data_IF_320992315833
#
_entry.id   IF_320992315833
#
_cell.length_a   1.000
_cell.length_b   1.000
_cell.length_c   1.000
_cell.angle_alpha   90.00
_cell.angle_beta   90.00
_cell.angle_gamma   90.00
#
_symmetry.space_group_name_H-M   'P 1'
#
loop_
_entity.id
_entity.type
_entity.pdbx_description
1 polymer ?
#
# COMPACT_ATOMS: atom_id res chain seq x y z
N UNK A 1 20.30 -19.94 50.46
CA UNK A 1 21.14 -20.49 49.56
C UNK A 1 21.15 -19.32 48.37
N UNK A 2 21.35 -18.17 48.35
CA UNK A 2 22.90 -17.69 47.74
C UNK A 2 22.26 -16.64 46.50
N UNK A 3 22.33 -15.54 46.63
CA UNK A 3 21.64 -14.05 45.80
C UNK A 3 22.70 -14.07 44.95
N UNK A 4 22.59 -14.03 43.19
CA UNK A 4 23.33 -13.70 42.25
C UNK A 4 22.87 -12.86 41.75
N UNK A 5 24.31 -11.68 41.68
CA UNK A 5 24.30 -10.06 41.43
C UNK A 5 24.54 -10.23 39.74
N UNK A 6 24.07 -9.07 39.42
CA UNK A 6 24.30 -8.54 38.14
C UNK A 6 25.50 -7.94 37.94
N UNK A 7 26.37 -8.60 36.55
CA UNK A 7 27.36 -7.69 36.36
C UNK A 7 27.13 -7.01 34.65
N UNK A 8 26.79 -5.65 34.81
CA UNK A 8 27.18 -5.18 33.44
C UNK A 8 28.41 -5.22 32.96
N UNK A 9 28.99 -5.47 31.69
CA UNK A 9 30.23 -4.79 30.75
C UNK A 9 30.69 -4.75 29.34
N UNK A 10 30.67 -3.30 29.06
CA UNK A 10 30.12 -2.58 27.89
C UNK A 10 31.38 -2.90 27.24
N UNK A 11 31.26 -1.85 26.21
CA UNK A 11 32.01 -1.49 24.75
C UNK A 11 32.65 -2.20 23.75
N UNK A 12 32.25 -1.93 22.37
CA UNK A 12 33.43 -1.48 21.43
C UNK A 12 32.67 -0.41 20.65
N UNK A 13 32.70 0.87 20.67
CA UNK A 13 32.91 1.66 19.73
C UNK A 13 34.23 1.55 18.61
N UNK A 14 34.11 1.51 17.34
CA UNK A 14 34.53 1.61 16.22
C UNK A 14 34.54 3.13 15.19
N UNK A 15 34.26 3.63 15.20
CA UNK A 15 34.47 5.19 14.43
C UNK A 15 34.92 4.97 13.08
N UNK A 16 34.07 5.79 12.46
CA UNK A 16 34.57 6.17 10.88
C UNK A 16 33.50 7.43 10.38
N UNK A 17 33.89 8.19 11.14
CA UNK A 17 33.59 10.20 10.55
C UNK A 17 34.70 9.68 8.96
N UNK A 18 34.60 9.73 7.78
CA UNK A 18 34.96 10.66 7.19
C UNK A 18 34.37 11.86 6.78
N UNK A 19 35.51 13.32 7.31
CA UNK A 19 35.03 14.48 7.37
C UNK A 19 36.12 15.02 5.39
N UNK A 20 35.64 15.50 5.08
CA UNK A 20 35.87 16.75 4.12
C UNK A 20 34.97 17.30 3.30
N UNK A 21 34.59 18.73 3.50
CA UNK A 21 35.56 19.68 3.80
C UNK A 21 35.41 21.05 2.89
N UNK A 22 35.07 22.29 3.11
CA UNK A 22 33.69 23.49 2.98
C UNK A 22 35.00 24.09 1.69
N UNK A 23 33.97 24.51 1.13
CA UNK A 23 34.46 26.23 1.16
C UNK A 23 33.73 26.78 -0.32
N UNK A 24 32.78 28.16 0.06
CA UNK A 24 32.68 28.86 -0.91
C UNK A 24 33.55 29.24 -2.68
N UNK A 25 32.76 29.85 -3.18
CA UNK A 25 33.19 30.87 -4.10
C UNK A 25 31.98 31.27 -5.57
N UNK A 26 30.88 32.51 -5.86
CA UNK A 26 30.22 32.39 -6.77
C UNK A 26 31.62 33.02 -7.80
N UNK A 27 31.37 33.16 -8.87
CA UNK A 27 31.71 34.15 -10.05
C UNK A 27 30.94 33.72 -11.49
N UNK A 28 31.06 34.60 -11.82
CA UNK A 28 30.03 34.68 -13.55
C UNK A 28 30.75 34.90 -14.55
N UNK A 29 30.31 34.22 -15.54
CA UNK A 29 30.47 34.27 -17.04
C UNK A 29 30.64 32.86 -18.06
N UNK A 30 29.12 33.51 -18.60
CA UNK A 30 29.25 33.99 -20.03
C UNK A 30 29.85 33.25 -21.16
N UNK A 31 29.18 32.47 -22.37
CA UNK A 31 29.29 32.34 -23.33
C UNK A 31 30.33 31.38 -23.92
N UNK A 32 30.26 30.05 -25.13
CA UNK A 32 29.66 29.99 -26.07
C UNK A 32 29.78 28.74 -26.76
N UNK A 33 28.92 28.90 -28.36
CA UNK A 33 29.24 27.98 -29.23
C UNK A 33 30.35 26.99 -29.09
N UNK A 34 30.13 25.53 -29.79
CA UNK A 34 30.29 24.74 -31.00
C UNK A 34 29.72 23.21 -30.81
N UNK A 35 29.47 22.60 -31.07
CA UNK A 35 29.08 21.86 -32.44
C UNK A 35 30.30 20.94 -32.37
N UNK A 36 30.40 19.27 -31.99
CA UNK A 36 31.08 18.00 -32.78
C UNK A 36 30.42 17.70 -33.57
N UNK A 37 30.32 17.69 -35.10
CA UNK A 37 30.18 17.10 -36.17
C UNK A 37 31.09 15.45 -35.67
N UNK A 38 30.29 14.64 -36.33
CA UNK A 38 31.10 13.33 -36.53
C UNK A 38 30.02 13.15 -37.46
N UNK A 39 30.68 12.30 -39.31
CA UNK A 39 30.39 12.17 -40.60
C UNK A 39 29.96 10.78 -40.25
N UNK A 40 29.37 10.34 -41.22
CA UNK A 40 28.65 9.26 -41.43
C UNK A 40 29.68 8.39 -42.19
N UNK A 41 29.80 6.69 -41.55
CA UNK A 41 29.80 5.51 -42.29
C UNK A 41 28.54 4.88 -42.52
N UNK A 42 28.22 4.94 -43.69
CA UNK A 42 27.28 3.46 -44.26
C UNK A 42 27.56 2.35 -44.62
N UNK A 43 26.06 1.45 -43.88
CA UNK A 43 26.25 0.14 -43.99
C UNK A 43 24.66 0.22 -44.32
N UNK A 44 24.23 -0.05 -45.34
CA UNK A 44 22.83 -0.69 -46.36
C UNK A 44 21.87 -2.21 -45.38
N UNK A 45 20.74 -1.42 -45.61
CA UNK A 45 19.96 -2.56 -46.09
C UNK A 45 19.65 -4.16 -45.58
N UNK A 46 19.42 -4.78 -45.14
CA UNK A 46 18.67 -6.06 -44.85
C UNK A 46 17.44 -6.41 -44.05
N UNK A 47 16.42 -5.69 -44.61
CA UNK A 47 14.85 -6.16 -44.20
C UNK A 47 14.69 -7.99 -44.36
N UNK A 48 15.12 -8.71 -42.89
CA UNK A 48 14.39 -9.54 -43.21
C UNK A 48 13.76 -10.05 -41.78
N UNK A 49 12.55 -10.70 -41.60
CA UNK A 49 12.03 -11.67 -40.80
C UNK A 49 11.64 -11.07 -39.49
N UNK A 50 10.53 -9.79 -38.79
CA UNK A 50 10.00 -10.55 -37.71
C UNK A 50 9.22 -11.24 -37.98
N UNK A 51 9.40 -12.72 -37.30
CA UNK A 51 8.53 -13.33 -36.99
C UNK A 51 8.82 -14.28 -35.83
N UNK A 52 7.93 -14.33 -34.84
CA UNK A 52 7.42 -14.85 -33.43
C UNK A 52 8.06 -13.93 -32.31
N UNK A 53 7.42 -13.16 -32.01
CA UNK A 53 6.90 -12.93 -30.32
C UNK A 53 5.62 -13.72 -30.39
N UNK A 54 5.96 -14.62 -29.81
CA UNK A 54 4.50 -14.92 -28.94
C UNK A 54 4.13 -14.02 -27.93
N UNK A 55 3.17 -13.51 -28.11
CA UNK A 55 2.11 -12.84 -27.58
C UNK A 55 1.17 -13.64 -26.85
N UNK A 56 1.58 -13.84 -25.84
CA UNK A 56 0.60 -14.83 -24.52
C UNK A 56 -0.40 -13.69 -24.61
N UNK A 57 -1.50 -14.03 -25.18
CA UNK A 57 -3.04 -13.57 -25.08
C UNK A 57 -2.74 -13.82 -23.03
N UNK A 58 -2.92 -12.69 -22.50
CA UNK A 58 -3.34 -12.86 -21.11
C UNK A 58 -4.64 -12.53 -21.56
N UNK A 59 -5.20 -13.76 -20.85
CA UNK A 59 -6.67 -13.73 -21.22
C UNK A 59 -7.30 -12.70 -20.44
N UNK A 60 -7.62 -11.85 -20.87
CA UNK A 60 -8.36 -10.18 -20.44
C UNK A 60 -9.53 -11.24 -19.82
N UNK A 61 -9.65 -11.60 -18.72
CA UNK A 61 -10.74 -11.50 -17.87
C UNK A 61 -12.04 -10.84 -18.27
N UNK A 62 -13.36 -11.34 -19.44
CA UNK A 62 -14.22 -10.68 -19.44
C UNK A 62 -14.64 -9.73 -18.31
N UNK A 63 -14.72 -8.51 -18.16
CA UNK A 63 -15.32 -7.54 -17.49
C UNK A 63 -16.83 -8.12 -16.95
N UNK A 64 -16.63 -9.02 -16.62
CA UNK A 64 -18.54 -9.35 -16.07
C UNK A 64 -18.75 -8.08 -15.29
N UNK A 65 -19.48 -7.45 -15.79
CA UNK A 65 -20.70 -6.24 -15.13
C UNK A 65 -21.35 -6.67 -14.15
N UNK A 66 -21.00 -7.24 -12.79
CA UNK A 66 -22.01 -7.92 -11.76
C UNK A 66 -21.95 -6.36 -11.23
N UNK A 67 -23.36 -6.45 -11.15
CA UNK A 67 -23.80 -5.23 -10.66
C UNK A 67 -23.70 -5.23 -8.76
N UNK A 68 -23.21 -4.36 -8.84
CA UNK A 68 -22.82 -4.08 -7.74
C UNK A 68 -24.44 -3.60 -6.48
N UNK A 69 -23.65 -4.02 -5.30
CA UNK A 69 -25.09 -3.61 -4.46
C UNK A 69 -25.28 -2.36 -4.24
N UNK A 70 -26.28 -1.93 -4.86
CA UNK A 70 -27.14 -0.73 -5.03
C UNK A 70 -27.19 0.36 -3.83
N UNK A 71 -27.04 -0.34 -1.97
CA UNK A 71 -26.68 0.99 -0.94
C UNK A 71 -25.61 0.84 -0.62
N UNK A 72 -24.51 0.82 -1.40
CA UNK A 72 -23.06 0.85 -0.90
C UNK A 72 -22.39 1.61 -2.30
N UNK A 73 -21.51 2.85 -2.11
CA UNK A 73 -21.22 3.70 -2.84
C UNK A 73 -20.32 3.08 -3.70
N UNK A 74 -19.65 2.45 -2.81
CA UNK A 74 -17.66 1.50 -3.64
C UNK A 74 -18.14 -0.34 -3.08
N UNK A 75 -18.81 -0.91 -3.81
CA UNK A 75 -18.60 -2.22 -3.97
C UNK A 75 -17.28 -2.59 -4.14
N UNK A 76 -16.31 -3.17 -3.77
CA UNK A 76 -15.35 -3.97 -3.69
C UNK A 76 -15.63 -5.54 -4.00
N UNK A 77 -16.86 -5.85 -3.35
CA UNK A 77 -17.16 -7.58 -4.12
C UNK A 77 -16.95 -7.49 -5.21
N UNK A 78 -17.69 -7.00 -5.45
CA UNK A 78 -17.66 -7.11 -7.55
C UNK A 78 -16.83 -6.82 -8.07
N UNK A 79 -15.47 -6.48 -7.91
CA UNK A 79 -14.26 -6.55 -8.43
C UNK A 79 -13.32 -7.52 -8.71
N UNK A 80 -12.37 -7.86 -9.80
CA UNK A 80 -11.24 -8.66 -9.38
C UNK A 80 -10.31 -8.41 -8.59
N UNK A 81 -9.92 -9.08 -8.02
CA UNK A 81 -8.67 -9.01 -7.08
C UNK A 81 -7.39 -7.79 -7.89
N UNK A 82 -6.82 -7.96 -8.87
CA UNK A 82 -6.49 -6.29 -9.57
C UNK A 82 -6.99 -5.36 -8.97
N UNK A 83 -8.32 -5.03 -9.50
CA UNK A 83 -9.71 -4.46 -9.34
C UNK A 83 -9.27 -3.83 -7.77
N UNK A 84 -9.52 -4.61 -7.21
CA UNK A 84 -9.73 -4.39 -5.60
C UNK A 84 -8.56 -3.82 -5.00
N UNK A 85 -7.28 -4.31 -5.57
CA UNK A 85 -6.35 -3.83 -5.09
C UNK A 85 -6.01 -2.36 -5.09
N UNK A 86 -6.08 -2.02 -6.91
CA UNK A 86 -5.94 -0.83 -7.67
C UNK A 86 -7.07 0.23 -6.65
N UNK A 87 -7.93 -0.11 -6.48
CA UNK A 87 -9.16 1.09 -5.77
C UNK A 87 -8.70 1.10 -4.20
N UNK A 88 -8.76 0.14 -3.18
CA UNK A 88 -8.11 0.21 -2.21
C UNK A 88 -6.41 1.06 -2.46
N UNK A 89 -5.57 1.08 -3.13
CA UNK A 89 -5.01 2.03 -3.02
C UNK A 89 -5.01 3.20 -3.91
N UNK A 90 -6.35 3.55 -4.59
CA UNK A 90 -6.88 4.84 -4.75
C UNK A 90 -7.35 5.73 -3.66
N UNK A 91 -8.31 4.59 -2.72
CA UNK A 91 -8.57 5.18 -1.30
C UNK A 91 -7.22 5.54 -0.46
N UNK A 92 -5.95 5.39 -0.57
CA UNK A 92 -4.46 5.87 0.15
C UNK A 92 -4.48 6.61 -0.46
N UNK A 93 -4.24 7.21 -2.03
CA UNK A 93 -3.45 8.55 -2.17
C UNK A 93 -4.53 9.55 -2.98
N UNK A 94 -6.00 9.31 -2.70
CA UNK A 94 -6.41 10.23 -2.74
C UNK A 94 -7.97 9.92 -2.25
N UNK A 95 -7.85 9.78 -0.44
CA UNK A 95 -8.95 9.75 0.25
C UNK A 95 -10.05 10.53 0.76
N UNK A 96 -9.86 11.82 0.41
CA UNK A 96 -11.15 12.48 0.26
C UNK A 96 -12.08 12.81 -1.17
N UNK A 97 -11.42 12.00 -2.16
CA UNK A 97 -12.56 11.18 -3.00
C UNK A 97 -13.65 10.01 -2.04
N UNK A 98 -13.56 9.51 -1.23
CA UNK A 98 -13.99 8.46 -0.46
C UNK A 98 -14.50 9.16 0.50
N UNK A 99 -14.07 10.03 1.30
CA UNK A 99 -14.78 11.05 2.68
C UNK A 99 -16.17 10.48 2.48
N UNK A 100 -16.76 10.06 3.62
CA UNK A 100 -17.75 9.49 3.96
C UNK A 100 -19.02 8.53 2.99
N UNK A 101 -18.12 7.82 2.05
CA UNK A 101 -19.30 6.83 1.35
C UNK A 101 -19.29 5.57 2.07
N UNK A 102 -20.33 5.42 1.49
CA UNK A 102 -20.23 3.53 2.44
C UNK A 102 -19.45 2.66 1.69
N UNK A 103 -18.49 1.68 1.62
CA UNK A 103 -17.74 0.76 1.31
C UNK A 103 -17.47 -0.71 1.44
N UNK A 104 -17.92 -1.74 0.71
CA UNK A 104 -17.86 -3.14 0.96
C UNK A 104 -16.90 -3.96 0.83
N UNK A 105 -16.43 -4.47 0.97
CA UNK A 105 -15.46 -5.06 1.35
C UNK A 105 -15.48 -6.53 1.45
N UNK A 106 -14.69 -7.70 1.01
CA UNK A 106 -14.13 -8.83 0.96
C UNK A 106 -13.19 -9.45 1.63
N UNK A 107 -12.61 -9.97 2.58
CA UNK A 107 -10.84 -10.25 2.83
C UNK A 107 -10.67 -10.69 4.06
N UNK A 108 -9.06 -11.24 4.63
CA UNK A 108 -9.06 -11.73 5.76
C UNK A 108 -9.19 -10.97 6.61
N UNK A 109 -9.57 -11.34 7.85
CA UNK A 109 -9.49 -10.42 9.00
C UNK A 109 -7.84 -10.54 9.49
N UNK A 110 -7.01 -8.96 10.09
CA UNK A 110 -5.83 -8.97 10.42
C UNK A 110 -6.02 -8.22 12.02
N UNK A 111 -4.97 -8.35 12.81
CA UNK A 111 -5.43 -7.13 13.86
C UNK A 111 -3.82 -7.17 14.39
N UNK A 112 -3.52 -5.94 14.48
CA UNK A 112 -2.34 -5.06 15.15
C UNK A 112 -2.16 -5.00 16.33
N UNK A 113 -2.20 -5.03 17.82
CA UNK A 113 -1.94 -4.80 19.11
C UNK A 113 -0.63 -4.09 19.00
N UNK A 114 -0.92 -2.64 18.90
CA UNK A 114 0.25 -1.41 19.78
C UNK A 114 0.67 -1.77 21.09
N UNK A 115 2.26 -2.23 21.68
CA UNK A 115 2.51 -2.59 22.67
C UNK A 115 2.91 -1.72 23.74
N UNK A 116 2.85 -0.99 23.40
CA UNK A 116 2.67 0.45 25.00
C UNK A 116 1.27 0.53 25.26
N UNK A 117 0.28 0.55 24.13
CA UNK A 117 -1.16 1.38 24.58
C UNK A 117 -2.36 0.09 24.82
N UNK A 118 -1.69 -1.29 24.45
CA UNK A 118 -2.84 -2.36 24.05
C UNK A 118 -3.63 -2.01 22.88
N UNK A 119 -3.68 -1.20 22.52
CA UNK A 119 -4.89 -0.81 21.45
C UNK A 119 -5.13 -1.51 20.44
N UNK A 120 -5.69 -2.15 19.95
CA UNK A 120 -6.24 -2.98 18.82
C UNK A 120 -6.51 -2.09 17.35
N UNK A 121 -5.80 -2.99 16.24
CA UNK A 121 -6.65 -2.33 14.92
C UNK A 121 -6.68 -3.76 14.14
N UNK A 122 -8.08 -3.56 13.77
CA UNK A 122 -8.99 -4.63 12.70
C UNK A 122 -8.53 -3.86 11.32
N UNK A 123 -7.99 -4.64 10.77
CA UNK A 123 -8.24 -4.65 9.23
C UNK A 123 -8.96 -5.84 8.17
N UNK A 124 -9.13 -5.49 7.01
CA UNK A 124 -9.52 -6.47 6.33
C UNK A 124 -9.08 -6.10 5.24
N UNK A 125 -7.91 -7.60 5.16
CA UNK A 125 -6.98 -7.66 4.26
C UNK A 125 -7.54 -8.59 2.76
N UNK A 126 -6.96 -8.00 1.90
CA UNK A 126 -7.05 -8.24 0.62
C UNK A 126 -5.98 -8.45 -0.13
N UNK A 127 -5.44 -9.63 -0.92
CA UNK A 127 -4.60 -9.83 -1.73
C UNK A 127 -4.69 -9.47 -3.26
N UNK A 128 -3.57 -9.28 -3.91
CA UNK A 128 -3.51 -9.10 -5.32
C UNK A 128 -3.56 -10.97 -5.46
N UNK A 129 -4.02 -10.65 -7.05
CA UNK A 129 -3.71 -11.97 -8.06
C UNK A 129 -3.00 -12.86 -7.91
N UNK A 130 -1.59 -12.04 -7.84
CA UNK A 130 -0.79 -13.14 -6.85
C UNK A 130 -0.44 -13.53 -5.72
N UNK A 131 -1.04 -13.33 -5.29
CA UNK A 131 -0.62 -13.21 -3.41
C UNK A 131 0.71 -13.15 -2.97
N UNK A 132 1.05 -11.77 -3.43
CA UNK A 132 2.52 -11.26 -3.08
C UNK A 132 2.59 -10.02 -2.68
N UNK A 133 1.64 -8.97 -2.67
CA UNK A 133 1.40 -8.27 -1.97
C UNK A 133 -0.07 -8.14 -1.55
N UNK A 134 -0.50 -7.31 -0.12
CA UNK A 134 -1.39 -6.94 0.20
C UNK A 134 -1.75 -5.92 0.82
N UNK A 135 -2.68 -5.53 0.44
CA UNK A 135 -3.59 -3.98 0.88
C UNK A 135 -4.71 -4.19 1.98
N UNK A 136 -5.06 -3.61 2.76
CA UNK A 136 -6.53 -3.24 3.48
C UNK A 136 -6.88 -2.30 3.59
N UNK A 137 -8.06 -2.32 4.22
CA UNK A 137 -8.94 -1.22 5.32
C UNK A 137 -8.84 -1.17 6.86
N UNK A 138 -8.27 -0.75 7.81
CA UNK A 138 -8.95 -0.61 8.76
C UNK A 138 -10.76 -0.35 8.91
N UNK A 139 -11.00 -1.34 10.20
CA UNK A 139 -12.52 -1.41 10.20
C UNK A 139 -12.68 -0.85 11.99
N UNK A 140 -13.70 -0.23 12.04
CA UNK A 140 -14.17 -0.24 13.46
C UNK A 140 -15.75 -0.42 13.48
N UNK A 141 -16.00 -1.58 14.13
CA UNK A 141 -17.11 -2.36 14.52
C UNK A 141 -18.25 -1.15 15.00
N UNK A 142 -19.55 -0.92 14.30
CA UNK A 142 -20.54 -0.33 15.00
C UNK A 142 -21.13 -0.76 16.53
N UNK A 143 -20.42 0.44 17.36
CA UNK A 143 -20.54 -0.19 18.95
C UNK A 143 -22.01 -0.11 19.70
N UNK A 144 -22.93 0.38 18.86
CA UNK A 144 -24.51 0.25 19.15
C UNK A 144 -25.02 -1.29 18.85
N UNK A 145 -24.25 -1.69 18.17
CA UNK A 145 -24.80 -3.38 17.27
C UNK A 145 -23.40 -4.32 17.81
N UNK A 146 -22.46 -4.18 18.32
CA UNK A 146 -21.44 -5.22 18.56
C UNK A 146 -20.71 -4.51 19.64
N UNK A 147 -19.90 -5.69 20.64
CA UNK A 147 -18.82 -5.68 21.60
C UNK A 147 -17.25 -6.22 21.19
N UNK A 148 -16.71 -5.84 21.83
CA UNK A 148 -14.68 -6.31 21.80
C UNK A 148 -14.99 -7.41 21.18
N UNK A 149 -16.01 -8.61 22.01
CA UNK A 149 -15.63 -9.88 22.06
C UNK A 149 -16.28 -10.55 20.60
N UNK A 150 -16.82 -9.75 19.79
CA UNK A 150 -17.71 -10.23 18.33
C UNK A 150 -16.85 -9.27 17.62
N UNK A 151 -15.80 -8.85 17.97
CA UNK A 151 -14.78 -8.84 16.65
C UNK A 151 -13.97 -9.66 16.17
N UNK A 152 -14.10 -10.36 14.16
CA UNK A 152 -13.37 -11.58 13.81
C UNK A 152 -12.14 -11.27 14.26
N UNK A 153 -11.38 -13.05 14.15
CA UNK A 153 -10.23 -13.42 14.70
C UNK A 153 -9.56 -13.24 13.70
N UNK A 154 -8.02 -13.38 14.32
CA UNK A 154 -7.24 -13.29 13.10
C UNK A 154 -7.40 -14.37 12.19
N UNK A 155 -7.23 -14.49 10.68
CA UNK A 155 -7.28 -15.19 9.47
C UNK A 155 -9.07 -15.57 9.51
N UNK A 156 -9.93 -15.20 9.63
CA UNK A 156 -11.16 -15.49 9.41
C UNK A 156 -11.48 -14.39 8.19
N UNK A 157 -12.08 -15.25 7.14
CA UNK A 157 -12.94 -14.79 5.83
C UNK A 157 -13.81 -13.88 6.28
N UNK A 158 -14.35 -12.63 6.03
CA UNK A 158 -15.25 -11.27 6.24
C UNK A 158 -15.55 -10.77 5.00
N UNK A 159 -16.94 -10.37 5.02
CA UNK A 159 -17.64 -9.29 4.19
C UNK A 159 -17.84 -8.39 5.18
N UNK A 160 -17.37 -7.02 5.20
CA UNK A 160 -17.84 -5.72 6.02
C UNK A 160 -18.39 -4.67 5.12
N UNK A 161 -19.26 -3.72 5.98
CA UNK A 161 -19.49 -3.08 4.97
C UNK A 161 -19.66 -1.71 6.43
N UNK A 162 -18.57 -0.39 5.75
CA UNK A 162 -18.89 0.99 6.84
C UNK A 162 -18.37 1.93 6.05
N UNK A 163 -18.38 3.16 6.95
CA UNK A 163 -18.23 4.57 6.31
C UNK A 163 -17.04 4.58 6.72
N UNK A 164 -16.29 4.94 5.18
CA UNK A 164 -15.03 5.36 4.73
C UNK A 164 -14.72 6.93 5.48
N UNK A 165 -13.16 6.79 5.89
CA UNK A 165 -12.71 7.91 6.91
C UNK A 165 -11.33 8.10 7.05
N UNK A 166 -10.93 9.34 7.06
CA UNK A 166 -9.52 9.03 7.83
C UNK A 166 -9.33 9.75 8.83
N UNK A 167 -8.14 9.35 10.15
CA UNK A 167 -7.88 9.44 11.28
C UNK A 167 -6.19 10.09 11.25
N UNK A 168 -6.38 10.86 12.04
CA UNK A 168 -4.68 11.66 12.89
C UNK A 168 -4.05 10.70 13.69
N UNK A 169 -2.81 10.25 13.81
CA UNK A 169 -2.15 9.33 14.72
C UNK A 169 -1.09 9.02 14.96
N UNK A 170 -0.35 9.97 16.00
CA UNK A 170 1.27 9.89 16.04
C UNK A 170 1.99 10.58 14.66
N UNK A 171 1.34 11.72 14.11
CA UNK A 171 1.42 12.36 13.20
C UNK A 171 1.30 11.85 11.65
N UNK A 172 1.14 10.77 11.31
CA UNK A 172 0.99 9.96 10.09
C UNK A 172 -0.68 9.77 10.00
N UNK A 173 -1.29 9.86 8.83
CA UNK A 173 -2.77 9.66 8.07
C UNK A 173 -3.02 8.11 8.18
N UNK A 174 -4.02 7.67 8.70
CA UNK A 174 -4.65 6.60 8.52
C UNK A 174 -5.90 6.23 8.03
N UNK A 175 -6.52 5.31 7.40
CA UNK A 175 -7.67 5.28 6.43
C UNK A 175 -8.23 4.08 7.30
N UNK A 176 -9.78 4.39 7.71
CA UNK A 176 -10.41 3.33 8.61
C UNK A 176 -12.20 3.51 7.93
N UNK A 177 -12.82 2.42 7.96
CA UNK A 177 -14.48 2.33 8.15
C UNK A 177 -15.00 2.49 10.03
N UNK A 178 -15.66 3.19 9.72
CA UNK A 178 -16.54 3.73 11.06
C UNK A 178 -17.92 3.00 10.71
N UNK A 179 -18.47 2.67 11.83
CA UNK A 179 -20.16 2.04 12.21
C UNK A 179 -20.49 0.71 10.89
N UNK A 180 -18.91 0.03 11.29
CA UNK A 180 -19.05 -1.29 10.36
C UNK A 180 -20.00 -1.84 10.81
N UNK A 181 -20.43 -3.22 9.83
CA UNK A 181 -21.07 -4.13 9.83
C UNK A 181 -20.96 -5.32 9.25
N UNK A 182 -20.56 -6.47 10.03
CA UNK A 182 -20.16 -8.12 9.39
C UNK A 182 -21.49 -8.50 8.60
N UNK A 183 -21.47 -8.95 7.23
CA UNK A 183 -22.33 -9.69 6.32
C UNK A 183 -22.29 -10.91 6.17
#
# INVERSE_FOLDING_TARGET
>A
MRKINVIILSALLAYSLVACGNSSEENVSKEDSQTNTYDSADISDDITAVDDIQLQEEEMEEVQTVAGDPSVDVDLTVLSSTLIYSEVFNMVTTPADYEGKTVKMEGTCNMYQDPDTGKKYYACIVQDATQCCSQGLEFVLDENTYTEDDYPKVGDEITIKGTFTTYQENGNTYLTMLDSTLI
#
